data_IF_295263078866
#
_entry.id   IF_295263078866
#
_cell.length_a   1.000
_cell.length_b   1.000
_cell.length_c   1.000
_cell.angle_alpha   90.00
_cell.angle_beta   90.00
_cell.angle_gamma   90.00
#
_symmetry.space_group_name_H-M   'P 1'
#
loop_
_entity.id
_entity.type
_entity.pdbx_description
1 polymer ?
#
# COMPACT_ATOMS: atom_id res chain seq x y z
N UNK A 1 32.00 2.45 15.24
CA UNK A 1 31.78 1.45 14.23
C UNK A 1 30.67 0.34 15.17
N UNK A 2 29.33 0.43 14.27
CA UNK A 2 28.55 -0.62 14.53
C UNK A 2 28.74 -1.30 13.03
N UNK A 3 29.15 -2.03 12.46
CA UNK A 3 28.77 -3.29 11.43
C UNK A 3 27.42 -3.43 11.46
N UNK A 4 27.22 -2.67 10.26
CA UNK A 4 25.91 -2.94 9.45
C UNK A 4 25.94 -4.47 8.26
N UNK A 5 25.06 -5.18 9.33
CA UNK A 5 25.17 -6.83 9.18
C UNK A 5 24.18 -6.81 7.57
N UNK A 6 25.03 -7.20 6.42
CA UNK A 6 24.19 -6.97 5.18
C UNK A 6 23.27 -8.29 5.33
N UNK A 7 22.13 -8.19 5.05
CA UNK A 7 20.89 -9.70 5.51
C UNK A 7 21.24 -9.54 3.85
N UNK A 8 21.70 -10.63 2.81
CA UNK A 8 22.35 -10.85 1.69
C UNK A 8 20.53 -11.71 1.64
N UNK A 9 19.42 -10.99 1.41
CA UNK A 9 18.75 -11.69 0.63
C UNK A 9 18.80 -12.11 -0.81
N UNK A 10 18.45 -13.69 -1.47
CA UNK A 10 18.86 -13.83 -2.77
C UNK A 10 17.68 -13.56 -3.15
N UNK A 11 17.41 -12.62 -3.66
CA UNK A 11 16.17 -12.52 -4.25
C UNK A 11 16.30 -13.17 -5.82
N UNK A 12 15.14 -13.77 -6.03
CA UNK A 12 15.06 -14.27 -7.58
C UNK A 12 15.02 -13.72 -8.57
N UNK A 13 14.65 -14.17 -9.70
CA UNK A 13 14.33 -12.95 -10.67
C UNK A 13 13.33 -11.50 -10.20
N UNK A 14 13.96 -10.67 -10.20
CA UNK A 14 13.40 -9.12 -10.32
C UNK A 14 12.22 -8.50 -11.45
N UNK A 15 11.32 -8.34 -11.48
CA UNK A 15 10.52 -7.45 -12.66
C UNK A 15 10.12 -6.29 -12.36
N UNK A 16 11.01 -4.82 -12.33
CA UNK A 16 10.21 -3.87 -11.98
C UNK A 16 9.38 -3.46 -12.97
N UNK A 17 8.48 -2.60 -12.38
CA UNK A 17 7.08 -1.91 -13.17
C UNK A 17 6.75 -0.69 -12.74
N UNK A 18 6.67 -0.09 -13.22
CA UNK A 18 5.81 1.31 -12.92
C UNK A 18 4.60 1.41 -12.40
N UNK A 19 4.38 1.54 -11.41
CA UNK A 19 3.07 1.33 -10.83
C UNK A 19 2.74 3.32 -10.07
N UNK A 20 1.59 3.83 -10.29
CA UNK A 20 0.95 5.16 -9.89
C UNK A 20 -0.57 4.49 -9.54
N UNK A 21 -0.30 4.46 -7.59
CA UNK A 21 -1.80 3.54 -7.07
C UNK A 21 -2.45 4.59 -7.05
N UNK A 22 -2.35 5.93 -7.48
CA UNK A 22 -3.54 6.93 -7.89
C UNK A 22 -4.14 6.92 -9.53
N UNK A 23 -3.76 5.85 -9.81
CA UNK A 23 -4.07 5.84 -11.50
C UNK A 23 -4.51 4.06 -11.66
N UNK A 24 -5.70 4.26 -12.74
CA UNK A 24 -6.60 2.73 -12.00
C UNK A 24 -5.69 2.51 -13.59
N UNK A 25 -5.47 2.43 -15.13
CA UNK A 25 -4.61 2.16 -15.82
C UNK A 25 -3.68 1.66 -15.25
N UNK A 26 -2.82 2.71 -14.42
CA UNK A 26 -1.31 1.60 -14.13
C UNK A 26 -1.68 0.58 -13.54
N UNK A 27 -2.51 0.63 -12.39
CA UNK A 27 -2.44 -0.45 -11.46
C UNK A 27 -3.01 -1.83 -12.28
N UNK A 28 -3.89 -1.46 -13.42
CA UNK A 28 -4.55 -2.60 -14.48
C UNK A 28 -3.63 -2.98 -15.15
N UNK A 29 -2.60 -2.31 -15.26
CA UNK A 29 -1.25 -2.55 -16.62
C UNK A 29 -0.73 -3.47 -15.63
N UNK A 30 -0.42 -3.01 -14.17
CA UNK A 30 0.26 -4.16 -13.05
C UNK A 30 -0.11 -5.76 -13.01
N UNK A 31 -1.54 -5.39 -12.92
CA UNK A 31 -2.47 -6.75 -12.74
C UNK A 31 -2.18 -7.72 -13.94
N UNK A 32 -2.59 -6.92 -15.15
CA UNK A 32 -2.56 -7.63 -16.44
C UNK A 32 -1.04 -8.38 -16.32
N UNK A 33 0.05 -8.09 -16.03
CA UNK A 33 1.41 -7.97 -16.44
C UNK A 33 1.52 -9.38 -15.19
N UNK A 34 1.22 -9.32 -14.02
CA UNK A 34 1.06 -10.05 -13.02
C UNK A 34 0.60 -11.26 -13.34
N UNK A 35 -0.73 -11.32 -14.19
CA UNK A 35 -1.80 -12.38 -15.05
C UNK A 35 -0.36 -12.98 -15.57
N UNK A 36 0.19 -12.60 -16.61
CA UNK A 36 1.08 -12.85 -17.82
C UNK A 36 2.06 -13.52 -17.64
N UNK A 37 2.56 -12.80 -17.01
CA UNK A 37 3.96 -13.55 -16.12
C UNK A 37 3.86 -14.56 -15.38
N UNK A 38 2.81 -14.80 -14.27
CA UNK A 38 3.18 -15.85 -13.34
C UNK A 38 2.29 -16.95 -13.65
N UNK A 39 2.30 -17.74 -13.93
CA UNK A 39 1.56 -19.49 -14.18
C UNK A 39 0.41 -19.44 -13.03
N UNK A 40 1.12 -18.92 -12.10
CA UNK A 40 0.65 -19.76 -10.76
C UNK A 40 -0.26 -18.67 -9.70
N UNK A 41 -0.64 -17.05 -10.28
CA UNK A 41 -0.82 -16.42 -9.16
C UNK A 41 0.14 -15.56 -8.20
N UNK A 42 -0.85 -14.72 -7.47
CA UNK A 42 -0.10 -14.08 -6.55
C UNK A 42 0.38 -14.52 -4.88
N UNK A 43 1.07 -14.62 -4.44
CA UNK A 43 1.14 -15.73 -2.95
C UNK A 43 1.21 -14.10 -2.11
N UNK A 44 1.58 -12.98 -1.92
CA UNK A 44 1.71 -12.08 -1.01
C UNK A 44 1.95 -10.74 -1.92
N UNK A 45 1.13 -9.94 -1.74
CA UNK A 45 1.09 -8.42 -1.79
C UNK A 45 1.47 -7.57 -0.36
N UNK A 46 2.70 -6.68 -0.95
CA UNK A 46 3.12 -6.12 0.46
C UNK A 46 2.91 -5.23 -0.04
N UNK A 47 2.10 -4.18 0.57
CA UNK A 47 1.73 -2.37 -0.08
C UNK A 47 2.43 -1.41 1.64
N UNK A 48 3.42 -1.02 0.66
CA UNK A 48 3.97 0.43 1.31
C UNK A 48 3.78 1.84 0.65
N UNK A 49 2.76 2.24 0.79
CA UNK A 49 2.55 3.61 0.16
C UNK A 49 1.92 4.58 0.83
N UNK A 50 2.36 5.76 0.98
CA UNK A 50 1.84 6.59 1.83
C UNK A 50 2.92 8.17 1.80
N UNK A 51 1.80 9.08 2.20
CA UNK A 51 2.47 10.67 1.83
C UNK A 51 2.08 11.39 2.97
N UNK A 52 2.95 12.04 3.56
CA UNK A 52 2.98 13.07 4.81
C UNK A 52 3.16 14.33 4.35
N UNK A 53 2.69 15.14 4.57
CA UNK A 53 3.06 16.57 4.64
C UNK A 53 3.94 17.27 5.56
N UNK A 54 5.15 17.44 6.10
CA UNK A 54 5.51 17.58 7.08
C UNK A 54 5.44 19.38 7.68
N UNK A 55 4.44 20.26 7.83
CA UNK A 55 3.90 21.41 7.85
C UNK A 55 3.11 21.89 8.81
N UNK A 56 2.62 23.04 9.30
CA UNK A 56 1.41 23.24 10.27
C UNK A 56 0.42 23.42 9.51
N UNK A 57 0.33 24.28 8.41
CA UNK A 57 -0.12 24.92 7.16
C UNK A 57 -0.88 23.80 6.56
N UNK A 58 -1.52 22.29 6.59
CA UNK A 58 -1.63 21.52 5.81
C UNK A 58 -3.10 22.14 5.42
N UNK A 59 -3.08 22.15 3.69
CA UNK A 59 -4.14 22.69 2.74
C UNK A 59 -5.32 21.60 2.96
N UNK A 60 -5.95 22.42 1.96
CA UNK A 60 -7.12 21.25 1.29
C UNK A 60 -6.76 19.79 0.79
N UNK A 61 -5.62 20.62 -0.30
CA UNK A 61 -5.10 19.63 -1.14
C UNK A 61 -4.20 18.98 -0.84
N UNK A 62 -3.34 19.15 0.25
CA UNK A 62 -2.58 18.02 0.83
C UNK A 62 -3.32 17.25 1.66
N UNK A 63 -4.48 17.55 2.13
CA UNK A 63 -5.45 16.68 2.94
C UNK A 63 -6.62 15.36 1.90
N UNK A 64 -6.47 15.81 0.60
CA UNK A 64 -6.91 14.87 -0.45
C UNK A 64 -6.43 14.40 -0.53
N UNK A 65 -4.46 14.96 -1.12
CA UNK A 65 -3.60 14.27 -1.63
C UNK A 65 -3.80 12.87 -0.78
N UNK A 66 -2.98 13.25 0.56
CA UNK A 66 -2.99 12.34 1.56
C UNK A 66 -4.03 10.76 2.02
N UNK A 67 -5.21 11.76 1.53
CA UNK A 67 -6.12 10.27 1.19
C UNK A 67 -6.32 9.76 0.29
N UNK A 68 -6.36 10.30 -0.76
CA UNK A 68 -6.31 9.96 -2.13
C UNK A 68 -5.02 8.74 -2.05
N UNK A 69 -4.32 8.79 -1.41
CA UNK A 69 -2.72 7.65 -1.41
C UNK A 69 -3.12 6.81 -0.61
N UNK A 70 -3.08 7.61 0.78
CA UNK A 70 -3.07 6.81 1.93
C UNK A 70 -3.95 5.84 2.24
N UNK A 71 -5.28 6.28 1.67
CA UNK A 71 -6.27 5.44 2.15
C UNK A 71 -7.21 5.25 0.54
N UNK A 72 -7.70 5.65 -0.22
CA UNK A 72 -8.66 5.11 -1.10
C UNK A 72 -7.68 4.74 -2.16
N UNK A 73 -6.63 4.76 -2.93
CA UNK A 73 -5.56 4.32 -4.00
C UNK A 73 -4.85 2.63 -2.81
N UNK A 74 -4.57 2.69 -1.74
CA UNK A 74 -4.65 1.49 -1.21
C UNK A 74 -5.18 0.43 -0.55
N UNK A 75 -6.60 0.84 -0.65
CA UNK A 75 -7.78 0.21 -0.55
C UNK A 75 -8.40 -0.76 -2.31
N UNK A 76 -8.29 0.36 -2.69
CA UNK A 76 -8.41 -0.15 -4.25
C UNK A 76 -6.96 -1.51 -4.44
N UNK A 77 -5.70 -0.94 -4.15
CA UNK A 77 -4.95 -1.76 -4.39
C UNK A 77 -5.00 -3.22 -3.74
N UNK A 78 -6.02 -2.98 -2.29
CA UNK A 78 -5.76 -4.48 -1.79
C UNK A 78 -6.94 -5.17 -2.35
N UNK A 79 -8.18 -4.34 -2.99
CA UNK A 79 -9.16 -5.14 -3.34
C UNK A 79 -9.24 -5.86 -5.06
N UNK A 80 -8.05 -5.11 -6.25
CA UNK A 80 -8.25 -5.41 -7.20
C UNK A 80 -7.57 -6.50 -7.43
N UNK A 81 -6.36 -6.75 -6.63
CA UNK A 81 -5.66 -8.02 -6.80
C UNK A 81 -6.09 -9.38 -6.31
N UNK A 82 -7.70 -9.21 -5.73
CA UNK A 82 -7.94 -10.82 -4.66
C UNK A 82 -7.93 -11.82 -5.76
N UNK A 83 -8.89 -11.62 -7.05
CA UNK A 83 -9.09 -12.54 -7.62
C UNK A 83 -7.19 -13.21 -8.82
N UNK A 84 -6.10 -12.61 -8.03
CA UNK A 84 -5.16 -13.11 -8.80
C UNK A 84 -4.23 -13.60 -7.28
N UNK A 85 -4.88 -13.45 -6.15
CA UNK A 85 -4.22 -14.01 -5.12
C UNK A 85 -4.53 -15.65 -4.87
N UNK A 86 -3.36 -16.27 -4.33
CA UNK A 86 -3.58 -17.82 -4.13
C UNK A 86 -4.35 -18.48 -3.14
N UNK A 87 -5.05 -19.56 -2.85
CA UNK A 87 -5.49 -20.18 -1.95
C UNK A 87 -4.01 -19.76 -0.37
N UNK A 88 -4.43 -19.36 0.69
CA UNK A 88 -3.57 -18.85 1.43
C UNK A 88 -2.34 -17.59 1.33
N UNK A 89 -2.94 -16.84 0.56
CA UNK A 89 -1.96 -15.81 0.20
C UNK A 89 -2.60 -14.69 0.64
N UNK A 90 -1.41 -13.34 0.63
CA UNK A 90 -1.62 -12.40 1.84
C UNK A 90 -1.81 -10.99 1.31
N UNK A 91 -2.50 -10.22 1.93
CA UNK A 91 -2.02 -8.64 1.65
C UNK A 91 -1.51 -8.20 2.53
N UNK A 92 -0.56 -7.49 2.88
CA UNK A 92 0.43 -6.98 4.25
C UNK A 92 0.20 -5.72 3.62
N UNK A 93 -0.29 -4.90 4.88
CA UNK A 93 -0.12 -3.37 4.43
C UNK A 93 0.50 -2.48 5.69
N UNK A 94 1.72 -1.86 5.62
CA UNK A 94 2.14 -0.89 6.27
C UNK A 94 1.69 0.33 6.76
N UNK A 95 1.40 0.84 8.05
CA UNK A 95 0.83 1.70 8.59
C UNK A 95 2.17 2.35 9.26
N UNK A 96 1.60 3.60 9.78
CA UNK A 96 2.56 3.94 10.85
C UNK A 96 1.91 4.44 11.83
N UNK A 97 2.50 4.31 12.84
CA UNK A 97 1.99 5.06 14.57
C UNK A 97 0.66 6.11 14.46
N UNK A 98 1.05 6.95 13.84
CA UNK A 98 0.04 7.91 13.85
C UNK A 98 -1.40 8.21 13.20
N UNK A 99 -1.47 6.81 12.46
CA UNK A 99 -2.34 6.39 12.74
C UNK A 99 -3.70 5.43 13.14
N UNK A 100 -3.34 6.26 14.52
CA UNK A 100 -3.65 5.20 15.67
C UNK A 100 -4.60 5.88 16.10
N UNK A 101 -6.38 5.21 16.31
CA UNK A 101 -7.65 5.92 17.24
C UNK A 101 -7.08 6.99 18.13
N UNK A 102 -6.15 6.71 19.16
CA UNK A 102 -6.12 7.11 20.13
C UNK A 102 -5.87 8.72 19.48
N UNK A 103 -5.21 9.22 18.49
CA UNK A 103 -4.83 10.77 17.47
C UNK A 103 -6.59 11.14 17.43
N UNK A 104 -7.14 10.67 17.24
CA UNK A 104 -9.23 11.19 16.58
C UNK A 104 -9.72 11.63 18.28
N UNK A 105 -10.70 12.49 18.03
CA UNK A 105 -11.29 13.31 18.66
C UNK A 105 -12.19 12.08 19.28
N UNK A 106 -12.52 12.32 19.83
CA UNK A 106 -13.91 11.12 20.66
C UNK A 106 -15.31 10.61 19.65
N UNK A 107 -15.61 11.67 19.14
CA UNK A 107 -16.75 11.55 18.16
C UNK A 107 -16.51 11.09 16.74
N UNK A 108 -15.15 11.13 16.01
CA UNK A 108 -13.99 10.46 15.05
C UNK A 108 -14.38 8.85 15.27
N UNK A 109 -13.52 8.98 16.80
CA UNK A 109 -13.22 7.46 17.04
C UNK A 109 -14.61 6.54 17.26
N UNK A 110 -15.81 6.81 17.62
CA UNK A 110 -17.00 5.93 17.91
C UNK A 110 -17.38 5.93 16.33
N UNK A 111 -16.60 6.34 14.72
CA UNK A 111 -17.50 6.10 13.83
C UNK A 111 -16.44 5.01 13.16
N UNK A 112 -14.97 5.06 13.57
CA UNK A 112 -14.45 3.71 13.16
C UNK A 112 -14.15 2.62 14.22
N UNK A 113 -14.81 2.44 15.16
CA UNK A 113 -15.42 1.22 16.05
C UNK A 113 -16.66 0.85 15.70
N UNK A 114 -17.97 1.12 14.87
CA UNK A 114 -18.64 0.73 14.59
C UNK A 114 -19.22 0.12 13.03
#
# INVERSE_FOLDING_TARGET
MAELTRVAVVIGAILPTSLILTEKLSINTLLSRIKDEQVSGLDVLIQVAGVYHYRNNISAKDRNETLDLNYHATLSMCQNPIPLIRPGGRIVNLSSQSGQLHYFTPQLRERFLK
#
